data_IF_882791393098
#
_entry.id   IF_882791393098
#
_cell.length_a   1.000
_cell.length_b   1.000
_cell.length_c   1.000
_cell.angle_alpha   90.00
_cell.angle_beta   90.00
_cell.angle_gamma   90.00
#
_symmetry.space_group_name_H-M   'P 1'
#
loop_
_entity.id
_entity.type
_entity.pdbx_description
1 polymer ?
#
# COMPACT_ATOMS: atom_id res chain seq x y z
N UNK A 1 -26.94 -45.38 -9.92
CA UNK A 1 -25.99 -44.10 -10.04
C UNK A 1 -25.76 -43.26 -11.41
N UNK A 2 -25.51 -42.39 -10.92
CA UNK A 2 -26.03 -40.94 -11.81
C UNK A 2 -25.46 -39.61 -11.78
N UNK A 3 -24.43 -39.28 -10.95
CA UNK A 3 -23.67 -38.30 -10.01
C UNK A 3 -22.13 -37.95 -10.72
N UNK A 4 -21.93 -38.40 -11.63
CA UNK A 4 -20.37 -38.70 -11.74
C UNK A 4 -20.85 -36.73 -12.93
N UNK A 5 -21.52 -36.92 -14.01
CA UNK A 5 -21.02 -35.64 -15.18
C UNK A 5 -21.66 -34.60 -14.05
N UNK A 6 -22.62 -34.58 -12.95
CA UNK A 6 -23.08 -33.57 -12.09
C UNK A 6 -21.97 -32.90 -11.73
N UNK A 7 -21.11 -34.03 -11.15
CA UNK A 7 -19.88 -33.44 -10.29
C UNK A 7 -18.85 -32.37 -10.91
N UNK A 8 -18.66 -33.23 -12.30
CA UNK A 8 -17.60 -32.75 -13.38
C UNK A 8 -18.28 -30.93 -13.68
N UNK A 9 -19.38 -31.06 -13.93
CA UNK A 9 -19.99 -29.49 -14.38
C UNK A 9 -20.14 -28.64 -13.17
N UNK A 10 -20.46 -29.20 -11.84
CA UNK A 10 -20.51 -28.24 -10.46
C UNK A 10 -18.97 -27.78 -10.68
N UNK A 11 -18.04 -28.49 -10.77
CA UNK A 11 -16.41 -28.28 -10.37
C UNK A 11 -15.70 -27.43 -11.28
N UNK A 12 -16.19 -27.74 -12.96
CA UNK A 12 -15.97 -26.34 -13.45
C UNK A 12 -16.64 -25.00 -13.71
N UNK A 13 -18.03 -24.97 -12.88
CA UNK A 13 -18.38 -23.64 -12.72
C UNK A 13 -17.64 -23.28 -11.38
N UNK A 14 -17.60 -23.90 -10.46
CA UNK A 14 -16.64 -22.98 -9.28
C UNK A 14 -15.45 -22.54 -9.63
N UNK A 15 -14.50 -23.55 -10.56
CA UNK A 15 -13.03 -23.28 -10.63
C UNK A 15 -13.60 -21.74 -11.52
N UNK A 16 -14.48 -21.67 -12.73
CA UNK A 16 -14.58 -20.56 -13.20
C UNK A 16 -15.18 -19.22 -12.68
N UNK A 17 -16.16 -19.30 -11.62
CA UNK A 17 -16.40 -18.34 -10.46
C UNK A 17 -15.01 -18.17 -9.88
N UNK A 18 -14.09 -18.98 -9.48
CA UNK A 18 -13.21 -18.64 -8.33
C UNK A 18 -12.33 -17.62 -9.30
N UNK A 19 -11.76 -18.17 -10.79
CA UNK A 19 -10.76 -17.49 -11.31
C UNK A 19 -11.85 -16.00 -11.74
N UNK A 20 -13.11 -15.90 -12.02
CA UNK A 20 -13.60 -14.61 -12.42
C UNK A 20 -13.47 -13.72 -11.23
N UNK A 21 -13.87 -14.33 -10.10
CA UNK A 21 -13.56 -13.55 -9.00
C UNK A 21 -12.16 -12.93 -8.53
N UNK A 22 -11.29 -13.71 -8.52
CA UNK A 22 -9.35 -14.13 -8.22
C UNK A 22 -8.98 -12.06 -9.47
N UNK A 23 -9.78 -12.47 -10.80
CA UNK A 23 -9.45 -11.59 -11.72
C UNK A 23 -10.09 -10.36 -11.18
N UNK A 24 -11.63 -9.83 -10.94
CA UNK A 24 -11.92 -8.97 -10.83
C UNK A 24 -11.43 -8.31 -9.18
N UNK A 25 -10.85 -9.51 -7.89
CA UNK A 25 -10.16 -8.77 -6.96
C UNK A 25 -8.76 -7.87 -7.67
N UNK A 26 -7.90 -8.98 -8.21
CA UNK A 26 -7.06 -7.89 -9.08
C UNK A 26 -7.02 -6.95 -9.85
N UNK A 27 -8.14 -6.69 -10.24
CA UNK A 27 -8.54 -5.05 -11.07
C UNK A 27 -8.74 -4.32 -9.83
N UNK A 28 -9.56 -4.23 -9.07
CA UNK A 28 -9.81 -3.69 -7.71
C UNK A 28 -8.76 -3.24 -7.38
N UNK A 29 -7.70 -4.29 -6.70
CA UNK A 29 -6.82 -4.50 -5.61
C UNK A 29 -5.40 -3.45 -6.32
N UNK A 30 -5.53 -3.74 -7.68
CA UNK A 30 -4.17 -3.20 -8.59
C UNK A 30 -4.73 -1.89 -9.20
N UNK A 31 -5.28 -2.37 -10.44
CA UNK A 31 -5.77 -0.76 -11.21
C UNK A 31 -6.44 0.15 -10.11
N UNK A 32 -7.37 0.10 -9.44
CA UNK A 32 -7.71 1.06 -8.74
C UNK A 32 -7.06 2.44 -7.84
N UNK A 33 -5.90 1.39 -7.27
CA UNK A 33 -4.58 2.27 -6.75
C UNK A 33 -3.61 2.69 -7.80
N UNK A 34 -3.42 1.69 -8.89
CA UNK A 34 -2.70 2.17 -10.26
C UNK A 34 -3.20 4.07 -10.74
N UNK A 35 -3.99 3.75 -11.11
CA UNK A 35 -5.30 4.76 -11.66
C UNK A 35 -4.48 6.04 -10.67
N UNK A 36 -5.02 6.16 -9.47
CA UNK A 36 -4.76 7.70 -7.97
C UNK A 36 -3.25 7.76 -8.10
N UNK A 37 -2.79 6.38 -8.30
CA UNK A 37 -0.70 6.96 -8.39
C UNK A 37 -0.49 7.55 -9.88
N UNK A 38 -1.01 7.24 -10.64
CA UNK A 38 -0.91 7.62 -11.55
C UNK A 38 -1.09 9.15 -11.96
N UNK A 39 -2.06 9.76 -11.54
CA UNK A 39 -3.00 11.13 -11.19
C UNK A 39 -1.74 11.92 -10.48
N UNK A 40 -1.10 11.25 -9.06
CA UNK A 40 -0.59 12.11 -8.23
C UNK A 40 0.53 12.06 -8.97
N UNK A 41 1.53 11.24 -9.69
CA UNK A 41 2.60 11.14 -10.33
C UNK A 41 2.56 12.58 -11.43
N UNK A 42 1.75 12.84 -12.23
CA UNK A 42 1.56 13.40 -12.91
C UNK A 42 0.93 15.37 -12.64
N UNK A 43 0.75 15.32 -11.34
CA UNK A 43 0.68 16.45 -10.00
C UNK A 43 2.35 16.50 -9.88
N UNK A 44 3.05 15.95 -10.09
CA UNK A 44 4.42 15.44 -9.46
C UNK A 44 4.82 14.89 -8.19
N UNK A 45 3.81 14.53 -7.48
CA UNK A 45 3.44 13.97 -6.24
C UNK A 45 4.83 12.58 -6.40
N UNK A 46 5.36 12.21 -6.03
CA UNK A 46 6.17 11.27 -6.06
C UNK A 46 5.96 9.90 -4.57
N UNK A 47 6.32 8.78 -4.78
CA UNK A 47 5.46 8.03 -3.80
C UNK A 47 6.27 6.56 -3.96
N UNK A 48 6.60 5.93 -2.82
CA UNK A 48 7.01 4.54 -3.00
C UNK A 48 6.19 3.99 -3.76
N UNK A 49 7.47 2.56 -4.22
CA UNK A 49 6.51 2.11 -5.47
C UNK A 49 5.78 0.54 -4.55
N UNK A 50 4.58 0.10 -4.67
CA UNK A 50 3.69 -0.55 -4.02
C UNK A 50 4.77 -1.75 -3.89
N UNK A 51 5.31 -2.62 -3.13
CA UNK A 51 5.11 -4.03 -2.88
C UNK A 51 3.77 -5.27 -2.82
N UNK A 52 3.97 -6.18 -3.46
CA UNK A 52 2.80 -6.94 -3.37
C UNK A 52 2.85 -8.02 -2.25
N UNK A 53 1.99 -8.68 -1.67
CA UNK A 53 0.55 -8.44 -2.03
C UNK A 53 -0.28 -7.48 -1.00
N UNK A 54 0.47 -7.38 -0.18
CA UNK A 54 0.35 -6.08 1.08
C UNK A 54 0.34 -4.49 0.91
N UNK A 55 1.46 -4.23 0.13
CA UNK A 55 1.55 -2.77 -0.86
C UNK A 55 2.73 -2.33 0.65
N UNK A 56 2.81 -1.08 0.95
CA UNK A 56 3.80 -0.79 1.69
C UNK A 56 3.46 -1.34 3.32
N UNK A 57 3.08 -1.96 3.41
CA UNK A 57 2.77 -2.35 4.89
C UNK A 57 3.53 -2.91 5.35
N UNK A 58 4.18 -4.00 4.91
CA UNK A 58 5.52 -4.30 5.42
C UNK A 58 6.30 -3.47 6.11
N UNK A 59 6.81 -2.90 4.75
CA UNK A 59 8.02 -1.88 5.12
C UNK A 59 7.42 -0.78 6.13
N UNK A 60 6.34 -0.16 6.28
CA UNK A 60 5.81 0.43 7.64
C UNK A 60 5.85 -0.30 8.90
N UNK A 61 5.71 -1.34 8.61
CA UNK A 61 5.98 -2.35 9.79
C UNK A 61 7.23 -2.44 10.54
N UNK A 62 8.06 -2.78 9.10
CA UNK A 62 9.61 -2.87 9.78
C UNK A 62 10.09 -1.60 10.29
N UNK A 63 9.56 -0.05 9.51
CA UNK A 63 10.27 1.18 10.20
C UNK A 63 9.32 1.53 11.72
N UNK A 64 8.79 1.00 11.24
CA UNK A 64 7.72 1.43 13.34
C UNK A 64 8.43 0.28 14.23
N UNK A 65 9.10 -0.82 13.52
CA UNK A 65 9.82 -1.98 14.54
C UNK A 65 11.18 -1.42 14.77
N UNK A 66 11.68 -0.43 14.51
CA UNK A 66 12.92 -0.12 14.05
C UNK A 66 12.82 0.86 15.29
N UNK A 67 11.71 1.61 14.76
CA UNK A 67 11.79 3.40 15.96
C UNK A 67 11.44 3.07 16.73
N UNK A 68 10.64 1.54 17.48
CA UNK A 68 10.20 1.42 18.42
C UNK A 68 12.30 0.96 19.40
N UNK A 69 12.79 -0.15 18.47
CA UNK A 69 14.13 -0.09 18.86
C UNK A 69 15.11 1.25 19.20
N UNK A 70 14.84 2.16 18.76
CA UNK A 70 15.45 3.15 19.06
C UNK A 70 15.23 4.12 20.14
N UNK A 71 14.04 3.84 20.25
CA UNK A 71 13.27 4.63 21.44
C UNK A 71 13.50 4.30 22.90
N UNK A 72 14.39 3.64 23.44
CA UNK A 72 15.11 2.79 24.33
C UNK A 72 16.47 3.94 24.93
N UNK A 73 15.52 5.50 25.10
CA UNK A 73 16.38 6.12 25.92
C UNK A 73 15.92 7.42 26.24
N UNK A 74 14.76 7.28 27.25
CA UNK A 74 14.38 8.67 27.60
C UNK A 74 14.37 9.66 27.01
N UNK A 75 13.83 10.05 26.24
CA UNK A 75 14.15 11.71 25.05
C UNK A 75 12.54 11.80 25.34
N UNK A 76 12.36 12.91 25.52
CA UNK A 76 11.11 13.45 25.27
C UNK A 76 11.01 14.11 23.90
N UNK A 77 10.55 13.50 22.77
CA UNK A 77 10.70 14.54 21.73
C UNK A 77 9.81 14.93 21.37
N UNK A 78 9.94 16.38 21.41
CA UNK A 78 8.75 16.84 20.70
C UNK A 78 7.91 17.01 19.79
N UNK A 79 8.77 16.06 18.76
CA UNK A 79 7.84 15.65 17.75
C UNK A 79 7.41 14.61 17.51
N UNK A 80 6.43 14.78 17.87
CA UNK A 80 5.63 13.78 17.96
C UNK A 80 5.31 12.64 16.77
N UNK A 81 5.23 13.20 15.43
CA UNK A 81 5.28 12.43 14.45
C UNK A 81 6.14 11.43 13.89
N UNK A 82 7.52 11.83 14.54
CA UNK A 82 8.35 10.70 14.14
C UNK A 82 8.13 9.65 15.52
N UNK A 83 7.09 9.67 16.12
CA UNK A 83 6.33 8.82 17.52
C UNK A 83 5.21 8.16 16.84
N UNK A 84 3.99 8.94 16.17
CA UNK A 84 2.95 7.99 15.51
C UNK A 84 3.33 7.44 13.76
N UNK A 85 4.49 8.03 13.33
CA UNK A 85 4.25 7.85 11.92
C UNK A 85 5.96 7.75 11.68
N UNK A 86 7.05 7.01 12.34
CA UNK A 86 8.14 6.82 12.19
C UNK A 86 8.67 6.21 10.11
N UNK A 87 7.93 5.97 9.78
CA UNK A 87 8.12 5.94 8.40
C UNK A 87 8.09 6.37 7.69
N UNK A 88 6.99 8.12 8.04
CA UNK A 88 7.14 9.04 7.58
C UNK A 88 8.05 10.02 6.94
N UNK A 89 8.82 10.11 8.07
CA UNK A 89 10.31 10.73 7.90
C UNK A 89 10.88 10.41 6.64
N UNK A 90 11.21 9.35 6.87
CA UNK A 90 11.90 8.57 5.89
C UNK A 90 11.55 8.92 4.25
N UNK A 91 9.78 8.89 4.30
CA UNK A 91 9.51 8.74 3.23
C UNK A 91 9.42 10.64 2.86
N UNK A 92 8.91 11.50 3.46
CA UNK A 92 9.32 12.74 3.44
C UNK A 92 10.72 13.35 2.65
N UNK A 93 11.81 12.94 3.42
CA UNK A 93 12.94 12.67 2.78
C UNK A 93 13.19 12.31 1.77
N UNK A 94 12.68 11.62 0.82
CA UNK A 94 12.95 10.64 -0.10
C UNK A 94 12.20 10.82 -1.36
N UNK A 95 11.17 11.14 -1.02
CA UNK A 95 9.85 11.64 -1.93
C UNK A 95 9.23 13.15 -1.66
N UNK A 96 9.65 13.39 -0.56
CA UNK A 96 9.05 15.77 -0.66
C UNK A 96 9.87 15.93 -1.76
N UNK A 97 9.42 16.34 -2.62
CA UNK A 97 9.81 16.89 -3.46
C UNK A 97 8.65 18.15 -3.57
N UNK A 98 8.86 19.56 -3.24
CA UNK A 98 8.16 20.61 -3.61
C UNK A 98 7.62 20.88 -5.16
N UNK A 99 6.30 20.41 -5.19
CA UNK A 99 5.90 21.00 -6.87
C UNK A 99 6.05 22.03 -6.75
N UNK A 100 6.33 22.84 -7.82
CA UNK A 100 6.08 24.48 -7.97
C UNK A 100 4.84 24.26 -8.65
N UNK A 101 3.90 25.06 -7.90
CA UNK A 101 2.77 25.42 -8.32
C UNK A 101 1.32 24.52 -7.34
N UNK A 102 1.44 23.17 -6.63
CA UNK A 102 0.84 23.01 -5.77
C UNK A 102 1.10 22.93 -4.29
N UNK A 103 0.48 23.50 -3.64
CA UNK A 103 -0.04 24.17 -2.27
C UNK A 103 -0.28 23.52 -1.52
N UNK A 104 0.04 22.11 -1.68
CA UNK A 104 0.83 20.87 -0.40
C UNK A 104 2.46 20.76 -0.88
N UNK A 105 3.24 21.63 -0.32
CA UNK A 105 4.46 22.13 0.66
C UNK A 105 4.02 20.98 1.79
N UNK A 106 3.91 19.79 1.92
CA UNK A 106 4.18 19.52 3.65
C UNK A 106 5.40 20.41 3.99
N UNK A 107 4.99 21.45 4.84
CA UNK A 107 5.74 22.32 5.01
C UNK A 107 5.17 23.28 6.36
N UNK A 108 5.42 22.69 7.37
CA UNK A 108 4.91 23.08 8.70
C UNK A 108 3.67 22.93 9.73
#
# INVERSE_FOLDING_TARGET
MGVAPAVGVAASLCCVGACALALYLYRILWLAPERVRRALRRQGIRGPPPSFPYGNLADMRQAAAAAKRTRDAGDVVHDYRSAVFPFYEKWRNEYGTCVRGAKICVQN
#
